data_IF_185621228383
#
_entry.id   IF_185621228383
#
_cell.length_a   1.000
_cell.length_b   1.000
_cell.length_c   1.000
_cell.angle_alpha   90.00
_cell.angle_beta   90.00
_cell.angle_gamma   90.00
#
_symmetry.space_group_name_H-M   'P 1'
#
loop_
_entity.id
_entity.type
_entity.pdbx_description
1 polymer ?
#
# COMPACT_ATOMS: atom_id res chain seq x y z
N UNK A 1 23.41 15.91 1.92
CA UNK A 1 22.15 15.40 2.03
C UNK A 1 20.79 15.78 1.38
N UNK A 2 20.74 15.37 0.20
CA UNK A 2 19.22 15.81 -0.06
C UNK A 2 18.26 15.03 0.63
N UNK A 3 17.73 15.93 1.24
CA UNK A 3 15.87 15.32 2.02
C UNK A 3 14.93 15.16 0.74
N UNK A 4 14.94 14.04 0.86
CA UNK A 4 14.05 13.49 -0.07
C UNK A 4 12.23 13.96 0.86
N UNK A 5 12.29 15.04 0.41
CA UNK A 5 10.62 15.37 0.98
C UNK A 5 9.83 14.24 0.54
N UNK A 6 9.45 13.63 1.85
CA UNK A 6 8.12 12.71 1.57
C UNK A 6 7.25 12.77 1.51
N UNK A 7 5.93 13.13 1.06
CA UNK A 7 4.55 13.33 1.04
C UNK A 7 3.81 12.39 2.18
N UNK A 8 3.29 12.49 3.32
CA UNK A 8 2.55 12.20 3.74
C UNK A 8 1.07 11.81 3.96
N UNK A 9 0.36 10.79 3.25
CA UNK A 9 -0.72 10.68 2.95
C UNK A 9 -1.69 9.81 3.88
N UNK A 10 -3.52 10.21 3.74
CA UNK A 10 -3.98 9.25 4.31
C UNK A 10 -4.41 8.22 3.35
N UNK A 11 -4.57 6.92 3.55
CA UNK A 11 -4.31 5.63 2.43
C UNK A 11 -6.38 5.83 1.92
N UNK A 12 -7.03 6.04 2.50
CA UNK A 12 -8.28 6.26 1.95
C UNK A 12 -8.13 7.57 0.57
N UNK A 13 -7.31 8.27 0.76
CA UNK A 13 -7.26 9.67 -0.25
C UNK A 13 -6.08 9.18 -1.50
N UNK A 14 -5.23 8.06 -1.43
CA UNK A 14 -4.74 7.44 -2.40
C UNK A 14 -5.48 6.58 -3.29
N UNK A 15 -4.97 6.75 -4.84
CA UNK A 15 -5.48 5.41 -5.77
C UNK A 15 -4.30 4.15 -6.15
N UNK A 16 -5.12 3.39 -6.58
CA UNK A 16 -4.14 2.16 -6.54
C UNK A 16 -3.00 2.60 -7.12
N UNK A 17 -2.99 3.64 -8.75
CA UNK A 17 -1.30 3.65 -9.30
C UNK A 17 -0.59 4.10 -7.96
N UNK A 18 -0.90 4.93 -7.46
CA UNK A 18 -0.14 5.73 -5.84
C UNK A 18 0.17 4.63 -4.77
N UNK A 19 -0.92 4.41 -4.72
CA UNK A 19 -0.36 2.87 -3.84
C UNK A 19 0.43 1.75 -4.50
N UNK A 20 1.23 1.55 -5.39
CA UNK A 20 1.69 0.82 -5.98
C UNK A 20 2.60 1.23 -6.51
N UNK A 21 2.80 2.36 -7.25
CA UNK A 21 4.39 3.03 -6.88
C UNK A 21 4.32 4.16 -5.91
N UNK A 22 4.19 4.26 -5.22
CA UNK A 22 4.44 5.11 -3.86
C UNK A 22 4.33 6.86 -4.58
N UNK A 23 3.76 6.91 -5.48
CA UNK A 23 4.34 8.68 -5.98
C UNK A 23 3.25 8.92 -6.34
N UNK A 24 2.88 10.66 -5.89
CA UNK A 24 1.79 10.92 -6.55
C UNK A 24 1.78 12.34 -7.13
N UNK A 25 1.58 12.83 -7.97
CA UNK A 25 1.27 13.72 -8.97
C UNK A 25 1.11 14.94 -8.41
N UNK A 26 1.19 15.76 -7.87
CA UNK A 26 0.99 17.36 -7.28
C UNK A 26 0.78 18.66 -8.07
N UNK A 27 -0.35 18.79 -8.41
CA UNK A 27 -0.65 20.31 -9.08
C UNK A 27 -0.77 21.43 -8.39
N UNK A 28 0.24 22.02 -8.52
CA UNK A 28 0.30 23.39 -7.54
C UNK A 28 -0.35 24.73 -8.47
N UNK A 29 -1.15 25.31 -8.50
CA UNK A 29 -2.34 26.47 -8.89
C UNK A 29 -1.18 27.96 -8.16
N UNK A 30 -0.55 28.24 -9.58
CA UNK A 30 -0.13 29.76 -9.31
C UNK A 30 1.15 29.57 -8.15
N UNK A 31 2.55 29.25 -8.16
CA UNK A 31 2.87 28.96 -6.78
C UNK A 31 3.54 30.77 -7.08
N UNK A 32 3.57 31.37 -5.76
CA UNK A 32 4.44 32.55 -5.44
C UNK A 32 5.42 31.98 -4.59
N UNK A 33 6.78 32.71 -5.08
CA UNK A 33 8.05 32.95 -4.44
C UNK A 33 8.12 33.83 -4.28
N UNK A 34 8.71 33.97 -3.49
CA UNK A 34 9.22 35.32 -2.43
C UNK A 34 10.17 35.79 -3.16
N UNK A 35 10.25 37.35 -3.79
CA UNK A 35 11.27 37.32 -4.52
C UNK A 35 10.95 37.11 -6.11
N UNK A 36 10.77 36.09 -6.53
CA UNK A 36 10.60 36.04 -8.21
C UNK A 36 9.07 36.13 -8.55
N UNK A 37 7.79 36.16 -7.52
CA UNK A 37 7.10 36.27 -8.57
C UNK A 37 5.87 35.26 -8.90
N UNK A 38 5.16 35.63 -9.48
CA UNK A 38 3.47 34.38 -9.49
C UNK A 38 4.50 33.59 -10.68
N UNK A 39 4.21 32.24 -10.27
CA UNK A 39 4.64 31.27 -11.50
C UNK A 39 3.48 31.16 -12.34
N UNK A 40 3.04 29.89 -13.51
CA UNK A 40 2.25 29.49 -14.17
C UNK A 40 1.99 28.14 -13.20
N UNK A 41 0.88 27.33 -13.51
CA UNK A 41 0.12 26.37 -13.06
C UNK A 41 1.45 25.12 -13.12
N UNK A 42 1.84 24.98 -12.10
CA UNK A 42 3.09 23.61 -12.64
C UNK A 42 2.26 22.38 -12.16
N UNK A 43 2.45 20.85 -12.51
CA UNK A 43 2.48 19.63 -12.31
C UNK A 43 3.80 18.93 -11.52
N UNK A 44 4.01 18.82 -10.19
CA UNK A 44 4.96 18.46 -9.84
C UNK A 44 4.59 16.68 -9.75
N UNK A 45 5.33 16.26 -10.62
CA UNK A 45 5.62 14.46 -11.17
C UNK A 45 6.19 13.65 -10.29
N UNK A 46 6.12 12.58 -9.80
CA UNK A 46 6.96 11.50 -8.89
C UNK A 46 7.60 11.92 -7.72
N UNK A 47 6.68 12.49 -6.84
CA UNK A 47 6.49 13.10 -5.54
C UNK A 47 6.32 11.96 -4.71
N UNK A 48 7.20 11.38 -4.17
CA UNK A 48 7.31 9.77 -3.28
C UNK A 48 6.58 10.50 -2.07
N UNK A 49 5.56 9.18 -1.42
CA UNK A 49 4.29 9.62 -0.67
C UNK A 49 4.66 8.07 0.47
N UNK A 50 4.27 8.37 1.38
CA UNK A 50 4.40 7.43 2.50
C UNK A 50 3.04 7.56 3.28
N UNK A 51 2.91 6.80 4.22
CA UNK A 51 1.42 6.81 5.20
C UNK A 51 1.45 8.04 6.13
N UNK A 52 0.39 8.16 6.52
CA UNK A 52 0.69 9.23 7.47
C UNK A 52 0.61 8.83 8.97
N UNK A 53 -0.39 7.76 8.92
CA UNK A 53 -0.18 7.50 10.32
C UNK A 53 0.07 5.80 10.36
N UNK A 54 0.76 5.37 11.50
CA UNK A 54 0.72 3.69 11.62
C UNK A 54 -0.60 3.22 11.30
N UNK A 55 -1.74 3.24 11.30
CA UNK A 55 -3.20 2.97 10.81
C UNK A 55 -3.08 2.72 9.32
N UNK A 56 -3.10 4.34 8.88
CA UNK A 56 -2.53 4.32 7.26
C UNK A 56 -1.39 2.99 7.09
N UNK A 57 -0.60 3.12 7.03
CA UNK A 57 0.55 2.30 6.65
C UNK A 57 0.52 0.65 6.66
N UNK A 58 -0.45 0.23 7.97
CA UNK A 58 -1.18 -1.02 7.72
C UNK A 58 -2.00 -1.49 7.17
N UNK A 59 -3.21 -0.45 6.77
CA UNK A 59 -4.17 -0.60 5.22
C UNK A 59 -3.31 -0.78 4.29
N UNK A 60 -2.48 0.43 4.28
CA UNK A 60 -1.71 0.24 2.81
C UNK A 60 -0.92 -1.13 2.89
N UNK A 61 -0.27 -1.46 3.57
CA UNK A 61 0.42 -2.74 3.92
C UNK A 61 -0.53 -4.23 3.56
N UNK A 62 -1.39 -3.82 3.87
CA UNK A 62 -2.73 -5.58 4.09
C UNK A 62 -2.89 -5.06 2.38
N UNK A 63 -3.58 -3.61 1.68
CA UNK A 63 -4.06 -3.91 0.26
C UNK A 63 -2.58 -4.45 -0.51
N UNK A 64 -1.53 -3.80 0.07
CA UNK A 64 -0.33 -4.46 -0.86
C UNK A 64 -0.35 -5.53 -1.02
N UNK A 65 -0.36 -6.69 0.43
CA UNK A 65 -0.31 -7.88 0.26
C UNK A 65 -1.22 -8.45 -0.42
N UNK A 66 -2.87 -8.15 -0.28
CA UNK A 66 -4.23 -8.48 -1.19
C UNK A 66 -3.99 -8.50 -2.40
N UNK A 67 -2.85 -7.36 -2.78
CA UNK A 67 -3.04 -7.48 -4.47
C UNK A 67 -1.78 -8.35 -4.87
N UNK A 68 -0.79 -8.67 -4.45
CA UNK A 68 0.38 -9.57 -4.42
C UNK A 68 -0.27 -10.94 -4.10
N UNK A 69 -1.32 -11.21 -3.53
CA UNK A 69 -1.86 -13.08 -3.76
C UNK A 69 -2.83 -12.96 -4.72
N UNK A 70 -1.90 -13.06 -5.89
CA UNK A 70 -2.64 -13.46 -7.20
C UNK A 70 -2.13 -15.13 -7.30
N UNK A 71 -2.00 -15.47 -6.74
CA UNK A 71 -1.73 -17.27 -7.02
C UNK A 71 -1.91 -17.71 -5.78
N UNK A 72 -2.14 -19.45 -5.84
CA UNK A 72 -1.88 -19.97 -5.08
C UNK A 72 -0.42 -20.56 -4.27
N UNK A 73 0.10 -19.78 -3.19
CA UNK A 73 1.27 -19.50 -2.53
C UNK A 73 1.43 -20.67 -1.11
N UNK A 74 2.94 -21.39 -1.50
CA UNK A 74 3.44 -21.76 -0.08
C UNK A 74 3.47 -20.68 0.98
N UNK A 75 3.58 -21.30 1.90
CA UNK A 75 3.95 -20.64 3.36
C UNK A 75 5.12 -19.51 3.19
N UNK A 76 6.00 -20.41 2.26
CA UNK A 76 7.13 -19.37 2.41
C UNK A 76 7.11 -18.14 1.36
N UNK A 77 6.35 -18.46 0.05
CA UNK A 77 5.75 -17.32 -1.04
C UNK A 77 5.02 -16.12 -0.62
N UNK A 78 4.15 -16.48 0.87
CA UNK A 78 3.73 -15.95 1.07
C UNK A 78 4.15 -14.58 2.52
N UNK A 79 5.62 -15.74 2.89
CA UNK A 79 6.21 -14.73 3.92
C UNK A 79 6.43 -13.74 3.04
N UNK A 80 7.22 -14.04 1.60
CA UNK A 80 7.93 -13.04 0.96
C UNK A 80 7.00 -11.78 0.12
N UNK A 81 5.67 -12.12 0.13
CA UNK A 81 4.88 -10.74 -0.08
C UNK A 81 4.33 -10.16 1.25
N UNK A 82 4.44 -10.76 2.08
CA UNK A 82 4.70 -9.82 3.22
C UNK A 82 5.61 -8.84 3.73
N UNK A 83 7.05 -9.32 3.49
CA UNK A 83 8.09 -8.65 3.27
C UNK A 83 8.34 -8.14 2.56
N UNK A 84 7.53 -8.02 1.02
CA UNK A 84 7.52 -7.10 0.27
C UNK A 84 6.33 -5.93 0.65
N UNK A 85 5.41 -5.97 1.17
CA UNK A 85 4.41 -5.15 1.19
C UNK A 85 4.56 -4.25 2.71
N UNK A 86 5.60 -4.98 3.70
CA UNK A 86 5.76 -4.07 4.69
C UNK A 86 7.52 -3.48 4.49
N UNK A 87 7.89 -3.58 3.39
CA UNK A 87 9.45 -3.13 3.12
C UNK A 87 9.07 -1.35 2.79
N UNK A 88 8.00 -0.66 2.54
CA UNK A 88 8.06 0.62 2.16
C UNK A 88 7.51 1.15 3.64
N UNK A 89 6.95 0.52 4.51
CA UNK A 89 6.68 0.64 5.93
C UNK A 89 7.12 0.38 6.87
N UNK A 90 8.73 -0.25 6.89
CA UNK A 90 9.70 -0.79 7.98
C UNK A 90 9.80 0.74 8.89
N UNK A 91 9.35 1.37 8.90
CA UNK A 91 9.95 2.76 9.65
C UNK A 91 8.23 2.63 10.67
N UNK A 92 7.63 2.01 10.49
CA UNK A 92 6.13 1.81 11.36
C UNK A 92 6.44 0.61 12.09
N UNK A 93 5.83 0.65 13.32
CA UNK A 93 5.99 -0.83 13.94
C UNK A 93 4.55 -1.48 14.19
N UNK A 94 4.30 -2.42 13.23
CA UNK A 94 2.93 -3.51 13.00
C UNK A 94 3.54 -4.38 12.12
N UNK A 95 2.50 -5.39 12.93
CA UNK A 95 2.59 -6.61 12.20
C UNK A 95 1.13 -6.72 11.32
N UNK A 96 1.48 -7.00 9.62
CA UNK A 96 0.50 -7.69 9.22
C UNK A 96 0.02 -9.22 9.28
N UNK A 97 -1.57 -9.20 9.08
CA UNK A 97 -1.79 -10.60 9.82
C UNK A 97 -1.24 -12.08 9.24
N UNK A 98 -1.25 -13.04 9.43
CA UNK A 98 -1.09 -14.32 8.93
C UNK A 98 -1.70 -14.83 7.85
N UNK A 99 -1.46 -15.92 7.13
CA UNK A 99 -2.58 -16.20 6.27
C UNK A 99 -3.52 -16.63 6.75
N UNK A 100 -3.27 -17.65 8.03
CA UNK A 100 -4.75 -17.92 8.85
C UNK A 100 -5.72 -16.99 9.21
N UNK A 101 -4.91 -15.66 9.91
CA UNK A 101 -6.13 -14.56 10.39
C UNK A 101 -6.35 -14.08 8.81
N UNK A 102 -5.68 -13.68 7.68
CA UNK A 102 -6.46 -13.42 6.49
C UNK A 102 -7.66 -14.17 6.22
N UNK A 103 -6.99 -15.27 5.94
CA UNK A 103 -8.29 -16.15 5.33
C UNK A 103 -9.55 -16.77 6.24
N UNK A 104 -9.48 -16.11 7.49
CA UNK A 104 -10.80 -15.77 8.81
C UNK A 104 -11.32 -14.79 8.33
N UNK A 105 -10.65 -13.58 7.91
CA UNK A 105 -10.79 -12.55 7.65
C UNK A 105 -11.51 -12.37 6.61
N UNK A 106 -11.72 -12.87 5.22
CA UNK A 106 -12.09 -13.56 4.27
C UNK A 106 -13.39 -13.76 4.43
N UNK A 107 -13.58 -15.00 5.50
CA UNK A 107 -14.59 -16.03 6.17
C UNK A 107 -16.04 -15.27 6.17
N UNK A 108 -16.22 -14.24 5.81
CA UNK A 108 -17.51 -13.45 5.64
C UNK A 108 -17.74 -13.50 4.19
N UNK A 109 -19.61 -13.81 4.54
CA UNK A 109 -19.59 -14.58 3.14
C UNK A 109 -20.41 -13.77 2.06
N UNK A 110 -19.73 -11.87 2.03
CA UNK A 110 -19.89 -11.27 1.05
C UNK A 110 -18.44 -11.69 0.01
N UNK A 111 -17.32 -12.20 0.57
CA UNK A 111 -15.96 -12.00 0.26
C UNK A 111 -15.94 -13.41 -0.61
N UNK A 112 -16.43 -14.40 -0.56
CA UNK A 112 -16.61 -15.73 -0.78
C UNK A 112 -16.25 -15.62 -2.21
N UNK A 113 -17.01 -14.51 -2.83
CA UNK A 113 -17.14 -14.66 -4.50
C UNK A 113 -15.91 -13.88 -5.22
N UNK A 114 -14.78 -13.84 -4.25
CA UNK A 114 -13.71 -13.13 -5.24
C UNK A 114 -12.79 -14.32 -5.27
N UNK A 115 -12.14 -14.47 -6.65
CA UNK A 115 -11.14 -15.70 -6.58
C UNK A 115 -9.36 -15.36 -5.55
N UNK A 116 -9.73 -14.47 -5.39
CA UNK A 116 -8.19 -14.25 -4.58
C UNK A 116 -8.52 -14.27 -3.32
N UNK A 117 -9.24 -14.14 -2.17
CA UNK A 117 -9.81 -15.06 -1.26
C UNK A 117 -9.89 -16.68 -1.07
N UNK A 118 -9.86 -17.45 -2.20
CA UNK A 118 -10.12 -18.29 -2.87
C UNK A 118 -8.43 -19.36 -2.61
N UNK A 119 -7.58 -17.93 -3.01
CA UNK A 119 -6.36 -18.67 -2.99
C UNK A 119 -5.67 -18.48 -1.64
N UNK A 120 -6.20 -17.95 -0.90
CA UNK A 120 -5.88 -17.96 0.42
C UNK A 120 -6.31 -19.06 1.16
N UNK A 121 -7.70 -19.13 0.86
CA UNK A 121 -8.54 -20.14 1.96
C UNK A 121 -8.14 -21.59 1.71
N UNK A 122 -7.73 -22.23 0.24
CA UNK A 122 -7.85 -23.30 -0.20
C UNK A 122 -6.11 -23.35 0.16
N UNK A 123 -5.24 -22.43 -0.29
CA UNK A 123 -4.15 -22.81 0.64
C UNK A 123 -3.60 -23.06 1.79
N UNK A 124 -4.52 -22.26 2.34
CA UNK A 124 -4.63 -22.46 3.96
C UNK A 124 -5.29 -23.79 4.67
N UNK A 125 -6.80 -24.62 3.87
CA UNK A 125 -6.91 -25.55 3.90
C UNK A 125 -5.99 -26.78 3.40
N UNK A 126 -5.07 -26.59 2.15
CA UNK A 126 -4.16 -27.71 1.89
C UNK A 126 -2.77 -27.33 2.71
N UNK A 127 -2.78 -26.78 3.83
CA UNK A 127 -1.64 -26.66 4.65
C UNK A 127 -0.56 -26.60 3.43
N UNK A 128 -0.28 -25.65 2.68
CA UNK A 128 1.34 -25.31 1.42
C UNK A 128 1.72 -24.39 2.26
#
# INVERSE_FOLDING_TARGET
DEQTEILSVVFENTTESERINMKRSVSVKRPSVHKLGSFDAMKLHNISISALTELDAKKWAEWRLEKNINMYATNSKYQVWREKALEPFKRWNFTLPDRAELANQFWTEEDQQNQHTWHVIAAHDWNL
#
